data_IF_893999328901
#
_entry.id   IF_893999328901
#
_cell.length_a   1.000
_cell.length_b   1.000
_cell.length_c   1.000
_cell.angle_alpha   90.00
_cell.angle_beta   90.00
_cell.angle_gamma   90.00
#
_symmetry.space_group_name_H-M   'P 1'
#
loop_
_entity.id
_entity.type
_entity.pdbx_description
1 polymer ?
#
# COMPACT_ATOMS: atom_id res chain seq x y z
N UNK A 1 -14.56 -2.32 6.57
CA UNK A 1 -14.08 -1.51 6.53
C UNK A 1 -13.36 -1.87 4.90
N UNK A 2 -12.18 -0.77 4.58
CA UNK A 2 -11.83 -0.51 3.48
C UNK A 2 -10.15 -0.89 3.16
N UNK A 3 -9.79 -1.52 2.95
CA UNK A 3 -8.59 -2.56 2.67
C UNK A 3 -7.57 -1.73 1.37
N UNK A 4 -6.49 -1.41 1.43
CA UNK A 4 -5.43 -0.99 -0.01
C UNK A 4 -4.95 -2.05 0.29
N UNK A 5 -4.81 -2.28 -1.00
CA UNK A 5 -3.75 -3.47 -1.61
C UNK A 5 -3.11 -3.11 -2.58
N UNK A 6 -1.38 -3.15 -1.93
CA UNK A 6 -0.37 -2.76 -2.90
C UNK A 6 0.02 -3.84 -4.18
N UNK A 7 -0.30 -4.22 -5.42
CA UNK A 7 -0.34 -5.31 -6.60
C UNK A 7 0.90 -5.03 -7.11
N UNK A 8 1.34 -3.93 -7.86
CA UNK A 8 3.25 -3.96 -8.24
C UNK A 8 3.37 -2.59 -8.08
N UNK A 9 4.47 -2.34 -8.37
CA UNK A 9 5.35 -0.75 -8.95
C UNK A 9 6.26 -1.25 -9.38
N UNK A 10 6.73 -0.08 -10.56
CA UNK A 10 8.36 -0.48 -11.48
C UNK A 10 9.15 0.11 -10.52
N UNK A 11 10.73 -0.62 -10.88
CA UNK A 11 11.67 -0.75 -9.61
C UNK A 11 12.31 0.24 -9.45
N UNK A 12 12.29 1.22 -10.24
CA UNK A 12 12.94 2.70 -10.55
C UNK A 12 11.71 3.39 -9.49
N UNK A 13 10.92 3.40 -9.07
CA UNK A 13 10.09 3.64 -8.32
C UNK A 13 9.53 3.34 -6.95
N UNK A 14 10.69 2.15 -6.89
CA UNK A 14 10.56 2.02 -5.75
C UNK A 14 10.93 2.52 -4.09
N UNK A 15 12.04 3.34 -4.32
CA UNK A 15 12.02 4.81 -3.60
C UNK A 15 10.90 5.20 -2.66
N UNK A 16 9.86 6.38 -4.09
CA UNK A 16 8.70 6.88 -4.27
C UNK A 16 7.64 5.65 -3.62
N UNK A 17 7.89 4.71 -3.78
CA UNK A 17 6.58 3.94 -3.48
C UNK A 17 6.85 3.85 -1.84
N UNK A 18 7.86 3.54 -1.45
CA UNK A 18 8.55 3.23 0.08
C UNK A 18 8.60 4.35 1.12
N UNK A 19 8.45 5.59 0.01
CA UNK A 19 8.11 6.70 1.35
C UNK A 19 6.90 6.74 1.34
N UNK A 20 5.98 6.20 0.23
CA UNK A 20 4.54 6.93 0.51
C UNK A 20 3.45 5.90 1.60
N UNK A 21 4.57 4.15 1.38
CA UNK A 21 4.14 3.62 2.52
C UNK A 21 4.29 3.39 3.87
N UNK A 22 5.67 4.00 4.03
CA UNK A 22 6.18 4.48 5.29
C UNK A 22 5.37 5.84 6.08
N UNK A 23 4.99 6.99 5.32
CA UNK A 23 3.96 7.91 5.74
C UNK A 23 2.65 7.44 6.37
N UNK A 24 2.19 6.82 5.56
CA UNK A 24 0.98 5.34 5.92
C UNK A 24 1.00 4.99 7.17
N UNK A 25 2.57 4.47 7.36
CA UNK A 25 2.80 3.38 8.20
C UNK A 25 3.85 3.74 9.21
N UNK A 26 4.01 4.76 9.64
CA UNK A 26 5.08 5.16 10.50
C UNK A 26 5.50 4.39 11.50
N UNK A 27 4.70 3.26 12.51
CA UNK A 27 5.25 2.03 13.33
C UNK A 27 6.15 1.02 12.00
N UNK A 28 6.20 0.79 10.91
CA UNK A 28 6.89 0.16 10.52
C UNK A 28 8.41 0.44 10.46
N UNK A 29 9.47 -0.56 10.99
CA UNK A 29 10.58 -0.90 10.72
C UNK A 29 11.32 -0.42 9.03
N UNK A 30 12.81 -0.27 8.90
CA UNK A 30 13.11 0.31 7.35
C UNK A 30 12.54 -1.33 7.05
N UNK A 31 13.71 -2.54 7.52
CA UNK A 31 13.30 -3.69 7.14
C UNK A 31 12.22 -4.20 6.76
N UNK A 32 11.06 -4.10 7.79
CA UNK A 32 9.79 -4.48 7.27
C UNK A 32 9.09 -3.81 6.03
N UNK A 33 8.98 -2.31 6.00
CA UNK A 33 9.02 -1.51 4.39
C UNK A 33 9.69 -2.77 3.50
N UNK A 34 10.79 -2.72 3.53
CA UNK A 34 11.53 -3.20 2.27
C UNK A 34 11.30 -4.70 2.04
N UNK A 35 10.86 -5.34 3.16
CA UNK A 35 9.92 -6.70 2.91
C UNK A 35 8.61 -6.72 1.99
N UNK A 36 8.11 -6.03 2.52
CA UNK A 36 6.82 -5.37 1.91
C UNK A 36 7.35 -4.92 0.19
N UNK A 37 7.86 -4.38 -0.16
CA UNK A 37 8.08 -3.93 -1.32
C UNK A 37 9.00 -4.75 -1.85
N UNK A 38 9.48 -5.41 -1.37
CA UNK A 38 10.29 -7.28 -1.69
C UNK A 38 9.39 -8.12 -2.09
N UNK A 39 8.07 -8.62 -1.89
CA UNK A 39 7.36 -9.20 -1.80
C UNK A 39 5.88 -8.98 -2.75
N UNK A 40 5.77 -7.58 -3.12
CA UNK A 40 5.38 -6.85 -4.10
C UNK A 40 6.10 -6.98 -5.42
N UNK A 41 6.92 -6.84 -5.41
CA UNK A 41 8.27 -6.94 -6.79
C UNK A 41 8.22 -8.90 -7.36
N UNK A 42 8.01 -9.29 -5.56
CA UNK A 42 8.32 -11.00 -6.02
C UNK A 42 6.66 -11.10 -6.97
N UNK A 43 5.70 -10.21 -6.61
CA UNK A 43 4.20 -10.34 -7.70
C UNK A 43 2.93 -10.70 -6.39
N UNK A 44 3.56 -10.74 -5.04
CA UNK A 44 2.79 -11.18 -3.47
C UNK A 44 2.10 -9.58 -3.64
N UNK A 45 0.88 -9.61 -3.83
CA UNK A 45 0.16 -8.53 -2.90
C UNK A 45 0.28 -8.12 -1.59
N UNK A 46 0.14 -6.94 -0.77
CA UNK A 46 0.46 -6.81 0.08
C UNK A 46 -0.30 -5.49 0.80
N UNK A 47 -1.26 -5.84 1.43
CA UNK A 47 -1.79 -4.81 2.54
C UNK A 47 -0.87 -4.07 3.23
N UNK A 48 -1.52 -2.69 2.40
CA UNK A 48 -0.78 -1.35 2.93
C UNK A 48 -1.38 -0.68 4.22
N UNK A 49 -2.51 -0.59 4.11
CA UNK A 49 -3.66 -0.17 5.53
C UNK A 49 -4.96 -0.53 5.35
N UNK A 50 -5.76 -0.43 6.30
CA UNK A 50 -6.82 -0.55 6.72
C UNK A 50 -7.59 0.72 6.87
N UNK A 51 -8.67 1.11 6.58
CA UNK A 51 -9.28 2.43 6.43
C UNK A 51 -10.47 2.46 6.48
N UNK A 52 -11.56 3.16 7.91
CA UNK A 52 -13.18 2.90 8.00
C UNK A 52 -14.17 3.50 6.88
N UNK A 53 -13.27 4.75 5.92
CA UNK A 53 -14.13 5.52 4.80
C UNK A 53 -13.38 5.05 3.84
N UNK A 54 -14.19 4.86 2.71
CA UNK A 54 -13.81 4.58 1.29
C UNK A 54 -13.21 5.81 0.90
N UNK A 55 -13.28 7.14 0.86
CA UNK A 55 -12.57 8.01 0.34
C UNK A 55 -10.95 7.85 0.91
N UNK A 56 -11.13 7.85 2.19
CA UNK A 56 -9.71 7.78 2.42
C UNK A 56 -8.99 6.76 2.12
N UNK A 57 -9.51 5.60 1.65
CA UNK A 57 -8.78 4.49 0.58
C UNK A 57 -8.09 4.96 -0.70
N UNK A 58 -9.47 5.44 -0.95
CA UNK A 58 -9.40 5.98 -2.53
C UNK A 58 -8.18 6.95 -2.67
N UNK A 59 -8.60 7.79 -1.90
CA UNK A 59 -7.12 8.84 -1.55
C UNK A 59 -5.67 8.68 -1.41
N UNK A 60 -5.72 7.37 -0.93
CA UNK A 60 -4.45 6.52 -0.19
C UNK A 60 -4.19 5.97 -1.98
N UNK A 61 -4.86 5.04 -2.50
CA UNK A 61 -4.66 4.84 -3.60
C UNK A 61 -4.08 5.75 -5.02
N UNK A 62 -4.73 7.07 -4.78
CA UNK A 62 -4.18 7.95 -5.58
C UNK A 62 -2.65 8.09 -5.15
N UNK A 63 -2.70 8.43 -3.88
CA UNK A 63 -1.08 8.54 -3.25
C UNK A 63 -0.44 8.07 -3.58
N UNK A 64 -0.07 6.50 -3.92
CA UNK A 64 0.40 5.26 -4.36
C UNK A 64 0.38 5.41 -5.81
N UNK A 65 -0.39 5.92 -6.54
CA UNK A 65 -0.75 5.90 -8.25
C UNK A 65 0.42 6.97 -8.53
N UNK A 66 0.55 8.18 -7.87
CA UNK A 66 1.14 9.19 -8.44
C UNK A 66 2.44 9.18 -8.11
N UNK A 67 2.86 8.04 -7.22
CA UNK A 67 3.97 7.20 -7.04
C UNK A 67 4.87 6.29 -7.88
N UNK A 68 3.83 5.65 -8.90
CA UNK A 68 4.21 5.03 -9.98
C UNK A 68 3.21 3.54 -9.50
N UNK A 69 3.02 3.41 -8.08
CA UNK A 69 2.53 1.74 -7.74
C UNK A 69 1.29 1.16 -8.17
N UNK A 70 0.83 0.23 -8.52
CA UNK A 70 -0.78 0.00 -8.80
C UNK A 70 -1.16 -0.97 -7.28
N UNK A 71 -2.50 0.27 -6.70
CA UNK A 71 -3.04 -0.42 -5.88
C UNK A 71 -4.38 -0.73 -5.90
N UNK A 72 -5.14 -1.59 -4.88
CA UNK A 72 -6.80 -1.84 -5.03
C UNK A 72 -7.71 -1.42 -3.53
N UNK A 73 -8.19 -0.74 -3.83
CA UNK A 73 -8.81 -0.72 -2.34
C UNK A 73 -10.41 -1.95 -2.34
N UNK A 74 -9.74 -3.06 -1.47
CA UNK A 74 -11.05 -3.82 -1.45
C UNK A 74 -11.78 -3.88 0.04
N UNK A 75 -13.49 -3.84 -0.13
CA UNK A 75 -14.07 -3.94 1.05
C UNK A 75 -13.93 -5.24 1.77
N UNK A 76 -13.43 -4.99 3.54
CA UNK A 76 -13.53 -6.51 3.55
C UNK A 76 -14.10 -5.94 4.67
N UNK A 77 -15.55 -7.37 4.38
CA UNK A 77 -16.52 -7.40 5.18
C UNK A 77 -15.92 -7.65 6.64
N UNK A 78 -16.20 -6.40 7.36
CA UNK A 78 -16.13 -6.49 9.07
C UNK A 78 -17.07 -8.02 9.01
N UNK A 79 -16.89 -8.83 9.24
CA UNK A 79 -17.66 -9.63 10.04
C UNK A 79 -17.65 -10.17 11.66
N UNK A 80 -19.21 -9.75 11.81
CA UNK A 80 -19.51 -9.13 13.31
C UNK A 80 -19.12 -10.81 14.11
#
# INVERSE_FOLDING_TARGET
MYAVWLKSFPKEQSHNVLRSIRKQNRTYSDHQLHDILHAVAAGTEQLVKTLPVEEAADNLVKELAISGAIAEVRETADTP
#
